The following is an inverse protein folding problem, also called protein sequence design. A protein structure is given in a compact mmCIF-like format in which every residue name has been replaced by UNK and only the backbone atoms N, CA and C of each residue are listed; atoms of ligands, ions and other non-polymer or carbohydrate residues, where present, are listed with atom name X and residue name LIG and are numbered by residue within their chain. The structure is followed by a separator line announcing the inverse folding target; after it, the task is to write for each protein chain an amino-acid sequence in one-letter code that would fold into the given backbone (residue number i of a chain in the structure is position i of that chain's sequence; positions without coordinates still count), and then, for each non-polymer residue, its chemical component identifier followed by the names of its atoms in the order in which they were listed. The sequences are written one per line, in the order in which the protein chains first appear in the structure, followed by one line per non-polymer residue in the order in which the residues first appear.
data_IF_038068838780
#
_entry.id   IF_038068838780
#
_cell.length_a   1.000
_cell.length_b   1.000
_cell.length_c   1.000
_cell.angle_alpha   90.00
_cell.angle_beta   90.00
_cell.angle_gamma   90.00
#
_symmetry.space_group_name_H-M   'P 1'
#
loop_
_entity.id
_entity.type
_entity.pdbx_description
1 polymer ?
#
# COMPACT_ATOMS: atom_id res chain seq x y z
N UNK A 1 15.96 -57.26 2.46
CA UNK A 1 15.72 -57.35 4.03
C UNK A 1 14.57 -56.63 4.37
N UNK A 2 13.96 -57.12 5.40
CA UNK A 2 12.61 -57.33 5.85
C UNK A 2 11.76 -55.85 6.68
N UNK A 3 10.31 -56.28 7.00
CA UNK A 3 9.40 -55.13 6.60
C UNK A 3 8.59 -54.79 7.83
N UNK A 4 8.04 -53.89 7.49
CA UNK A 4 6.23 -53.64 8.30
C UNK A 4 6.44 -53.86 10.10
N UNK A 5 6.11 -52.56 10.78
CA UNK A 5 4.40 -53.43 11.60
C UNK A 5 3.42 -52.37 11.61
N UNK A 6 2.15 -52.85 11.07
CA UNK A 6 0.78 -52.17 11.23
C UNK A 6 0.49 -52.99 12.66
N UNK A 7 -0.08 -52.57 13.65
CA UNK A 7 -0.36 -52.96 14.34
C UNK A 7 -2.18 -52.88 14.82
N UNK A 8 -2.90 -53.57 13.55
CA UNK A 8 -4.17 -54.68 14.08
C UNK A 8 -4.33 -55.17 15.41
N UNK A 9 -4.88 -55.16 16.45
CA UNK A 9 -4.79 -55.70 17.47
C UNK A 9 -5.70 -55.93 18.20
N UNK A 10 -6.83 -56.83 17.42
CA UNK A 10 -8.24 -57.78 18.06
C UNK A 10 -8.15 -58.18 19.28
N UNK A 11 -9.14 -57.81 19.97
CA UNK A 11 -9.12 -58.71 20.99
C UNK A 11 -10.78 -58.80 21.37
N UNK A 12 -11.26 -59.73 20.79
CA UNK A 12 -12.74 -60.15 20.85
C UNK A 12 -13.36 -60.64 22.94
N UNK A 13 -13.62 -60.57 23.24
CA UNK A 13 -14.29 -61.15 24.33
C UNK A 13 -16.32 -60.84 24.68
N UNK A 14 -16.82 -61.64 24.16
CA UNK A 14 -17.62 -62.32 25.21
C UNK A 14 -19.17 -61.53 25.09
N UNK A 15 -20.27 -62.56 24.44
CA UNK A 15 -21.50 -62.37 24.40
C UNK A 15 -22.53 -62.55 25.44
N UNK A 16 -22.78 -61.75 26.17
CA UNK A 16 -24.04 -62.20 27.08
C UNK A 16 -25.17 -61.07 27.13
N UNK A 17 -26.57 -61.16 26.92
CA UNK A 17 -27.68 -60.55 26.69
C UNK A 17 -28.20 -59.61 28.28
N UNK A 18 -27.43 -58.39 27.93
CA UNK A 18 -28.16 -57.75 29.27
C UNK A 18 -29.18 -56.89 29.48
N UNK A 19 -30.65 -57.75 29.74
CA UNK A 19 -32.03 -57.14 29.25
C UNK A 19 -31.50 -55.67 30.31
N UNK A 20 -31.05 -54.96 30.04
CA UNK A 20 -31.15 -53.52 31.16
C UNK A 20 -32.54 -52.55 30.25
N UNK A 21 -33.64 -52.61 30.85
CA UNK A 21 -34.80 -52.16 30.86
C UNK A 21 -34.64 -50.61 30.23
N UNK A 22 -35.19 -50.49 29.23
CA UNK A 22 -35.38 -48.38 28.68
C UNK A 22 -35.44 -47.66 29.91
N UNK A 23 -34.93 -47.22 30.40
CA UNK A 23 -34.69 -46.06 30.90
C UNK A 23 -34.60 -44.91 30.26
N UNK A 24 -35.70 -44.72 29.68
CA UNK A 24 -35.44 -43.16 29.50
C UNK A 24 -35.20 -41.99 30.08
N UNK A 25 -33.64 -41.71 29.44
CA UNK A 25 -33.04 -40.82 29.84
C UNK A 25 -33.96 -39.49 29.40
N UNK A 26 -34.56 -38.94 30.32
CA UNK A 26 -35.19 -37.29 30.10
C UNK A 26 -35.10 -36.83 29.52
N UNK A 27 -35.03 -35.94 28.62
CA UNK A 27 -34.08 -34.42 28.10
C UNK A 27 -34.06 -33.67 28.84
N UNK A 28 -32.70 -34.09 29.23
CA UNK A 28 -32.17 -32.71 30.32
C UNK A 28 -31.69 -31.61 28.96
N UNK A 29 -32.58 -30.52 29.42
CA UNK A 29 -32.07 -29.15 28.69
C UNK A 29 -30.96 -28.81 27.68
N UNK A 30 -30.45 -29.71 26.61
CA UNK A 30 -29.65 -29.90 25.79
C UNK A 30 -30.13 -28.55 25.44
N UNK A 31 -30.75 -27.19 24.80
CA UNK A 31 -30.72 -25.97 24.83
C UNK A 31 -29.86 -25.49 25.47
N UNK A 32 -29.34 -25.28 26.61
CA UNK A 32 -28.77 -24.56 27.50
C UNK A 32 -27.06 -24.58 27.21
N UNK A 33 -26.92 -25.59 26.77
CA UNK A 33 -25.38 -25.78 26.61
C UNK A 33 -25.05 -25.12 25.40
N UNK A 34 -25.96 -25.73 24.58
CA UNK A 34 -25.86 -25.38 22.69
C UNK A 34 -26.13 -23.79 22.79
N UNK A 35 -26.85 -23.38 23.74
CA UNK A 35 -27.26 -21.69 24.17
C UNK A 35 -26.21 -21.24 24.39
N UNK A 36 -25.18 -21.23 25.57
CA UNK A 36 -24.14 -20.60 25.68
C UNK A 36 -22.93 -20.63 24.64
N UNK A 37 -22.90 -21.64 24.36
CA UNK A 37 -22.30 -22.11 23.26
C UNK A 37 -22.32 -21.50 21.79
N UNK A 38 -23.49 -20.93 21.54
CA UNK A 38 -23.95 -20.09 20.66
C UNK A 38 -23.63 -18.90 20.90
N UNK A 39 -23.96 -18.21 22.21
CA UNK A 39 -23.72 -16.88 22.78
C UNK A 39 -22.12 -16.43 22.85
N UNK A 40 -21.16 -17.49 23.17
CA UNK A 40 -19.96 -17.25 23.05
C UNK A 40 -19.69 -17.20 21.25
N UNK A 41 -20.03 -17.78 20.74
CA UNK A 41 -19.74 -17.64 19.46
C UNK A 41 -19.99 -16.32 18.65
N UNK A 42 -21.16 -16.07 18.87
CA UNK A 42 -21.54 -14.77 18.57
C UNK A 42 -21.24 -13.51 19.20
N UNK A 43 -20.92 -13.90 20.50
CA UNK A 43 -19.85 -12.91 21.19
C UNK A 43 -18.36 -12.61 20.21
N UNK A 44 -17.50 -13.48 19.97
CA UNK A 44 -16.51 -13.43 19.29
C UNK A 44 -16.48 -13.03 18.01
N UNK A 45 -17.90 -13.44 17.23
CA UNK A 45 -17.87 -12.63 15.71
C UNK A 45 -18.33 -11.17 15.86
N UNK A 46 -19.23 -10.80 17.03
CA UNK A 46 -19.04 -9.53 16.89
C UNK A 46 -17.85 -8.66 17.21
N UNK A 47 -16.85 -8.97 18.32
CA UNK A 47 -15.63 -8.40 18.56
C UNK A 47 -15.06 -8.74 17.11
N UNK A 48 -14.80 -9.52 16.55
CA UNK A 48 -14.30 -9.43 14.76
C UNK A 48 -14.80 -8.43 14.35
N UNK A 49 -15.89 -8.29 13.94
CA UNK A 49 -16.72 -7.12 13.46
C UNK A 49 -16.28 -5.99 13.90
N UNK A 50 -16.48 -5.48 15.40
CA UNK A 50 -16.00 -4.29 15.48
C UNK A 50 -14.96 -4.13 15.36
N UNK A 51 -13.77 -5.16 15.34
CA UNK A 51 -12.44 -4.52 14.54
C UNK A 51 -12.43 -4.31 13.35
N UNK A 52 -12.76 -4.96 12.28
CA UNK A 52 -13.11 -4.58 11.40
C UNK A 52 -13.41 -3.26 11.00
N UNK A 53 -14.69 -3.09 11.45
CA UNK A 53 -15.53 -1.18 11.52
C UNK A 53 -14.61 -0.73 11.75
N UNK A 54 -13.53 -1.16 13.07
CA UNK A 54 -12.70 0.15 13.35
C UNK A 54 -11.49 -0.13 12.32
N UNK A 55 -11.49 -0.81 12.25
CA UNK A 55 -9.75 -0.57 10.65
C UNK A 55 -10.44 0.32 9.15
N UNK A 56 -11.73 0.05 8.84
CA UNK A 56 -12.13 0.64 8.18
C UNK A 56 -12.82 2.67 8.21
N UNK A 57 -13.15 2.47 9.35
CA UNK A 57 -12.71 4.11 10.20
C UNK A 57 -11.85 4.46 10.23
N UNK A 58 -10.37 4.00 10.08
CA UNK A 58 -9.06 3.98 10.37
C UNK A 58 -8.47 4.65 8.71
N UNK A 59 -9.22 3.55 8.33
CA UNK A 59 -8.74 4.08 6.71
C UNK A 59 -9.39 5.17 5.81
N UNK A 60 -10.66 5.34 6.30
CA UNK A 60 -11.20 6.40 6.13
C UNK A 60 -10.80 7.75 6.22
N UNK A 61 -9.99 7.45 7.21
CA UNK A 61 -9.31 9.18 7.92
C UNK A 61 -7.63 8.52 7.28
N UNK A 62 -7.35 8.19 6.48
CA UNK A 62 -6.16 8.29 6.34
C UNK A 62 -5.99 8.50 4.63
N UNK A 63 -7.26 8.34 4.10
CA UNK A 63 -7.26 8.49 2.77
C UNK A 63 -8.09 9.66 2.43
N UNK A 64 -7.33 10.88 1.25
CA UNK A 64 -7.86 11.94 1.24
C UNK A 64 -9.39 11.89 0.46
N UNK A 65 -10.54 12.85 0.51
CA UNK A 65 -11.43 12.84 0.35
C UNK A 65 -12.75 12.46 0.65
N UNK A 66 -12.15 11.13 1.61
CA UNK A 66 -13.44 10.41 2.09
C UNK A 66 -13.91 10.99 3.32
N UNK A 67 -13.83 12.16 3.59
CA UNK A 67 -14.89 12.57 5.25
C UNK A 67 -15.33 14.03 4.14
N UNK A 68 -15.13 14.14 2.75
CA UNK A 68 -15.52 15.73 2.19
C UNK A 68 -17.18 15.18 1.50
N UNK A 69 -17.54 13.83 1.26
CA UNK A 69 -18.52 13.83 0.39
C UNK A 69 -19.35 13.45 1.68
N UNK A 70 -19.61 14.51 2.17
CA UNK A 70 -21.50 14.26 3.53
C UNK A 70 -22.62 13.39 2.79
N UNK A 71 -22.34 12.83 1.68
CA UNK A 71 -23.18 12.01 0.73
C UNK A 71 -23.10 10.77 1.53
N UNK A 72 -24.28 9.83 1.90
CA UNK A 72 -24.50 8.47 2.80
C UNK A 72 -23.64 7.82 2.00
N UNK A 73 -23.48 7.86 1.02
CA UNK A 73 -23.08 6.92 -0.29
C UNK A 73 -20.93 6.81 0.10
N UNK A 74 -20.52 7.88 0.43
CA UNK A 74 -19.46 8.25 0.38
C UNK A 74 -18.57 7.87 1.60
N UNK A 75 -19.57 8.00 2.54
CA UNK A 75 -19.03 7.32 3.92
C UNK A 75 -19.20 5.72 4.62
N UNK A 76 -20.14 5.28 2.83
CA UNK A 76 -20.39 4.54 4.02
C UNK A 76 -18.97 2.84 3.64
N UNK A 77 -19.41 2.23 3.97
CA UNK A 77 -18.03 0.77 4.42
C UNK A 77 -17.60 0.69 2.66
N UNK A 78 -18.47 0.05 1.74
CA UNK A 78 -18.11 -0.03 -0.03
C UNK A 78 -17.52 1.01 -0.35
N UNK A 79 -18.05 2.30 0.03
CA UNK A 79 -17.07 3.89 -0.69
C UNK A 79 -15.79 4.01 -0.04
N UNK A 80 -15.79 3.79 1.54
CA UNK A 80 -14.31 3.54 1.77
C UNK A 80 -13.27 2.73 1.12
N UNK A 81 -13.82 1.76 0.84
CA UNK A 81 -12.89 0.70 0.14
C UNK A 81 -12.83 1.01 -1.38
N UNK A 82 -13.73 1.36 -1.76
CA UNK A 82 -13.09 1.49 -2.98
C UNK A 82 -12.21 2.93 -3.37
N UNK A 83 -12.39 4.28 -2.50
CA UNK A 83 -11.68 5.63 -2.25
C UNK A 83 -10.60 4.91 -2.06
N UNK A 84 -10.49 4.02 -1.03
CA UNK A 84 -9.08 3.06 -0.79
C UNK A 84 -8.43 2.72 -1.70
N UNK A 85 -8.93 1.72 -2.91
CA UNK A 85 -8.25 1.55 -3.66
C UNK A 85 -8.08 2.14 -4.65
N UNK A 86 -8.85 3.28 -5.14
CA UNK A 86 -8.65 4.29 -5.94
C UNK A 86 -7.27 4.84 -5.75
N UNK A 87 -7.14 5.62 -4.60
CA UNK A 87 -6.53 6.48 -3.64
C UNK A 87 -4.88 5.11 -4.00
N UNK A 88 -4.66 4.22 -4.06
CA UNK A 88 -3.74 3.39 -3.70
C UNK A 88 -2.99 3.57 -5.04
N UNK A 89 -4.30 3.37 -5.97
CA UNK A 89 -3.27 3.04 -7.57
C UNK A 89 -2.47 4.44 -8.05
N UNK A 90 -3.91 5.40 -7.66
CA UNK A 90 -2.95 6.74 -8.34
C UNK A 90 -1.86 7.08 -7.57
N UNK A 91 -1.97 7.03 -5.92
CA UNK A 91 -0.29 6.98 -5.17
C UNK A 91 0.61 6.48 -6.30
N UNK A 92 0.33 4.93 -6.05
CA UNK A 92 1.41 4.36 -6.79
C UNK A 92 1.90 4.80 -8.25
N UNK A 93 1.03 5.79 -9.44
CA UNK A 93 1.07 6.25 -10.67
C UNK A 93 2.01 7.09 -10.36
N UNK A 94 1.17 8.26 -8.87
CA UNK A 94 2.58 9.54 -8.81
C UNK A 94 3.74 8.90 -8.55
N UNK A 95 3.89 7.97 -7.73
CA UNK A 95 5.23 8.05 -6.88
C UNK A 95 5.74 7.38 -8.54
N UNK A 96 5.83 6.81 -9.43
CA UNK A 96 6.05 6.39 -10.73
C UNK A 96 6.67 7.78 -11.35
N UNK A 97 5.55 8.70 -11.51
CA UNK A 97 5.86 9.56 -12.12
C UNK A 97 7.04 10.32 -11.73
N UNK A 98 6.73 10.90 -10.47
CA UNK A 98 7.66 11.80 -9.31
C UNK A 98 9.25 10.89 -9.71
N UNK A 99 9.36 9.49 -10.45
CA UNK A 99 10.84 8.86 -10.17
C UNK A 99 11.04 9.17 -11.73
N UNK A 100 10.58 9.39 -12.41
CA UNK A 100 10.56 10.07 -14.00
C UNK A 100 10.67 11.15 -14.16
N UNK A 101 9.93 12.14 -13.66
CA UNK A 101 10.45 13.55 -12.98
C UNK A 101 11.55 14.04 -12.86
N UNK A 102 12.34 13.21 -11.33
CA UNK A 102 13.32 13.11 -10.87
C UNK A 102 14.58 13.08 -11.78
N UNK A 103 14.57 11.98 -12.13
CA UNK A 103 15.42 11.42 -13.42
C UNK A 103 15.19 12.48 -14.68
N UNK A 104 14.47 12.92 -15.08
CA UNK A 104 14.81 13.77 -15.91
C UNK A 104 15.15 15.62 -15.44
N UNK A 105 15.06 16.15 -13.77
CA UNK A 105 15.35 16.61 -13.64
C UNK A 105 17.29 16.96 -13.44
N UNK A 106 17.48 15.45 -12.73
CA UNK A 106 18.64 15.27 -12.61
C UNK A 106 19.76 15.52 -14.30
N UNK A 107 18.46 15.05 -15.51
CA UNK A 107 19.43 15.16 -16.83
C UNK A 107 19.31 16.62 -16.79
N UNK A 108 18.24 17.32 -16.72
CA UNK A 108 18.44 18.58 -16.82
C UNK A 108 19.44 19.50 -16.03
N UNK A 109 19.87 19.08 -15.42
CA UNK A 109 20.76 19.67 -14.24
C UNK A 109 22.41 19.63 -14.51
N UNK A 110 23.00 18.53 -15.48
CA UNK A 110 23.91 18.12 -15.88
C UNK A 110 24.21 19.39 -17.00
N UNK A 111 22.99 18.74 -18.00
CA UNK A 111 23.00 19.49 -19.40
C UNK A 111 22.91 21.62 -18.74
N UNK A 112 22.28 21.96 -17.95
CA UNK A 112 22.53 23.23 -17.92
C UNK A 112 23.96 23.34 -17.13
N UNK A 113 24.34 22.67 -15.90
CA UNK A 113 25.79 22.70 -15.76
C UNK A 113 26.90 23.07 -16.83
N UNK A 114 26.53 22.13 -18.03
CA UNK A 114 27.46 22.38 -19.50
C UNK A 114 27.41 23.30 -19.95
N UNK A 115 26.23 23.26 -20.16
CA UNK A 115 25.85 24.88 -21.08
C UNK A 115 26.56 26.45 -20.65
N UNK A 116 26.49 26.57 -19.34
CA UNK A 116 26.96 27.13 -17.53
C UNK A 116 28.71 27.27 -18.69
N UNK A 117 28.72 26.03 -18.79
CA UNK A 117 30.85 26.33 -18.50
C UNK A 117 30.90 26.30 -19.89
N UNK A 118 30.05 26.22 -21.37
CA UNK A 118 30.11 26.29 -22.24
C UNK A 118 30.28 28.26 -22.51
N UNK A 119 29.14 28.80 -21.71
CA UNK A 119 29.14 30.00 -21.98
C UNK A 119 30.45 30.71 -21.02
N UNK A 120 31.13 30.70 -20.31
CA UNK A 120 32.02 30.54 -19.41
C UNK A 120 33.29 30.59 -20.26
N UNK A 121 33.66 29.49 -21.39
CA UNK A 121 34.38 29.06 -21.83
C UNK A 121 34.81 30.04 -23.23
N UNK A 122 33.28 30.76 -23.66
CA UNK A 122 33.03 31.74 -25.01
C UNK A 122 33.14 32.78 -24.39
N UNK A 123 32.78 32.95 -23.07
CA UNK A 123 33.47 34.72 -22.90
C UNK A 123 34.47 34.79 -22.27
N UNK A 124 35.31 33.89 -21.91
CA UNK A 124 36.54 33.56 -21.73
C UNK A 124 37.66 34.05 -22.88
N UNK A 125 37.02 33.28 -24.50
CA UNK A 125 37.80 33.24 -25.37
C UNK A 125 37.41 34.82 -25.91
N UNK A 126 36.38 35.21 -25.98
CA UNK A 126 35.92 36.59 -26.04
C UNK A 126 37.33 37.72 -25.77
N UNK A 127 36.74 37.54 -24.27
CA UNK A 127 37.77 38.68 -23.48
C UNK A 127 39.11 38.72 -23.98
N UNK A 128 39.92 37.42 -24.18
CA UNK A 128 41.43 37.03 -25.07
C UNK A 128 41.23 38.16 -25.97
N UNK A 129 40.41 37.28 -27.26
CA UNK A 129 40.58 38.56 -28.27
C UNK A 129 40.10 39.55 -28.42
N UNK A 130 39.04 40.16 -27.31
CA UNK A 130 39.00 41.52 -27.21
C UNK A 130 40.76 42.40 -26.60
N UNK A 131 41.33 41.77 -26.25
CA UNK A 131 42.24 41.93 -25.27
C UNK A 131 43.33 42.58 -26.26
N UNK A 132 43.35 41.06 -27.33
CA UNK A 132 44.26 41.09 -28.32
C UNK A 132 44.37 42.26 -29.37
N UNK A 133 42.54 42.43 -29.79
CA UNK A 133 42.37 43.40 -30.63
C UNK A 133 42.44 45.00 -30.21
N UNK A 134 42.82 44.80 -28.67
CA UNK A 134 43.04 46.76 -28.37
C UNK A 134 44.70 46.51 -28.00
N UNK A 135 45.74 45.58 -27.74
CA UNK A 135 46.99 45.57 -28.09
C UNK A 135 47.24 46.31 -29.13
N UNK A 136 46.75 45.65 -30.41
CA UNK A 136 46.91 45.34 -31.46
C UNK A 136 46.18 46.86 -32.04
N UNK A 137 46.11 47.79 -31.06
CA UNK A 137 45.15 49.15 -31.30
C UNK A 137 43.54 49.06 -32.40
N UNK A 138 43.36 47.47 -32.73
CA UNK A 138 42.07 47.87 -33.56
C UNK A 138 40.39 47.88 -32.57
N UNK A 139 40.62 49.17 -32.07
CA UNK A 139 39.06 49.20 -31.71
C UNK A 139 38.24 48.99 -32.27
N UNK A 140 37.18 48.15 -32.39
CA UNK A 140 35.98 47.81 -33.03
C UNK A 140 34.83 48.40 -33.18
N UNK A 141 34.61 49.85 -33.98
CA UNK A 141 34.20 50.49 -34.49
C UNK A 141 32.63 50.00 -34.44
N UNK A 142 31.72 49.19 -33.21
CA UNK A 142 30.59 48.70 -33.47
C UNK A 142 29.50 50.07 -32.13
N UNK A 143 29.63 50.98 -32.56
CA UNK A 143 28.49 51.69 -31.97
C UNK A 143 27.42 50.26 -32.26
N UNK A 144 26.72 50.00 -30.46
CA UNK A 144 25.16 50.32 -30.56
C UNK A 144 25.08 49.33 -29.43
N UNK A 145 25.23 50.23 -28.18
CA UNK A 145 24.39 50.07 -27.24
C UNK A 145 22.84 50.00 -27.02
N UNK A 146 22.33 48.79 -26.71
CA UNK A 146 20.47 49.18 -26.37
C UNK A 146 20.40 49.13 -25.40
N UNK A 147 19.56 50.52 -24.92
CA UNK A 147 19.04 51.51 -24.16
C UNK A 147 17.61 50.33 -23.29
#
# INVERSE_FOLDING_TARGET
MSPQEVLTGSNQRTIAPRTQPYIAKQEAPRGSRDDKRRAQHNEVERRRRDKINNWIVQLSKAIPDCNIDYTKTGQSKGGILSKACDYIKELRQSNLKLGEDISTLDRLRIDNQLLRQEVEDWKSKNQILRNLLRQHGISGSSSTDPQ
#
